data_IF_728621088475
#
_entry.id   IF_728621088475
#
_cell.length_a   1.000
_cell.length_b   1.000
_cell.length_c   1.000
_cell.angle_alpha   90.00
_cell.angle_beta   90.00
_cell.angle_gamma   90.00
#
_symmetry.space_group_name_H-M   'P 1'
#
loop_
_entity.id
_entity.type
_entity.pdbx_description
1 polymer ?
#
# COMPACT_ATOMS: atom_id res chain seq x y z
N UNK A 1 -52.35 16.19 1.80
CA UNK A 1 -51.28 17.71 1.26
C UNK A 1 -50.12 17.63 0.71
N UNK A 2 -50.34 18.42 -0.45
CA UNK A 2 -49.22 19.09 -1.20
C UNK A 2 -47.80 18.35 -1.55
N UNK A 3 -48.01 18.03 -2.79
CA UNK A 3 -46.52 17.70 -3.39
C UNK A 3 -46.07 19.41 -4.00
N UNK A 4 -44.70 19.69 -4.20
CA UNK A 4 -45.10 21.14 -4.45
C UNK A 4 -43.79 20.60 -5.53
N UNK A 5 -44.32 20.98 -7.05
CA UNK A 5 -43.12 20.76 -7.94
C UNK A 5 -42.48 22.26 -8.44
N UNK A 6 -41.30 22.30 -8.36
CA UNK A 6 -40.70 23.74 -8.97
C UNK A 6 -40.30 23.48 -10.21
N UNK A 7 -40.42 24.14 -11.30
CA UNK A 7 -40.69 24.42 -12.88
C UNK A 7 -39.44 25.70 -12.83
N UNK A 8 -38.28 25.31 -14.23
CA UNK A 8 -37.68 26.09 -14.18
C UNK A 8 -38.32 26.48 -15.57
N UNK A 9 -38.38 27.95 -15.83
CA UNK A 9 -38.76 28.52 -17.14
C UNK A 9 -37.87 28.84 -18.77
N UNK A 10 -38.16 28.65 -19.36
CA UNK A 10 -37.60 29.37 -20.55
C UNK A 10 -37.19 30.64 -20.07
N UNK A 11 -36.28 31.51 -20.63
CA UNK A 11 -36.34 33.14 -21.20
C UNK A 11 -35.38 33.30 -22.46
N UNK A 12 -36.24 33.46 -23.41
CA UNK A 12 -35.51 33.73 -24.66
C UNK A 12 -35.84 35.29 -24.44
N UNK A 13 -35.06 36.38 -25.06
CA UNK A 13 -34.56 37.90 -25.47
C UNK A 13 -34.13 37.77 -26.45
N UNK A 14 -34.49 38.17 -27.86
CA UNK A 14 -33.61 38.46 -29.38
C UNK A 14 -33.60 40.16 -28.90
N UNK A 15 -32.65 40.50 -29.98
CA UNK A 15 -31.90 41.71 -30.76
C UNK A 15 -31.24 41.90 -31.30
N UNK A 16 -31.17 42.73 -32.23
CA UNK A 16 -30.62 42.52 -33.98
C UNK A 16 -29.28 43.27 -34.20
N UNK A 17 -28.82 42.64 -35.63
CA UNK A 17 -28.10 43.27 -36.42
C UNK A 17 -27.08 44.53 -36.22
N UNK A 18 -25.95 43.84 -36.54
CA UNK A 18 -25.21 44.87 -38.31
C UNK A 18 -24.26 43.95 -38.80
N UNK A 19 -24.41 43.48 -40.22
CA UNK A 19 -22.85 43.65 -41.09
C UNK A 19 -22.62 44.75 -41.30
N UNK A 20 -21.06 44.59 -41.85
CA UNK A 20 -20.69 44.91 -43.08
C UNK A 20 -19.68 43.88 -43.40
N UNK A 21 -19.77 42.72 -44.42
CA UNK A 21 -19.20 43.20 -45.73
C UNK A 21 -17.69 42.71 -46.49
N UNK A 22 -17.36 42.37 -47.50
CA UNK A 22 -16.52 41.22 -47.95
C UNK A 22 -15.54 41.33 -48.37
N UNK A 23 -14.19 41.19 -48.32
CA UNK A 23 -13.07 41.88 -49.00
C UNK A 23 -11.71 41.00 -48.94
N UNK A 24 -11.53 40.70 -50.22
CA UNK A 24 -10.07 39.57 -50.47
C UNK A 24 -10.30 38.19 -50.67
N UNK A 25 -10.90 37.72 -52.24
CA UNK A 25 -10.56 37.45 -52.75
C UNK A 25 -8.88 36.92 -53.58
N UNK A 26 -8.32 35.94 -52.56
CA UNK A 26 -7.45 35.31 -53.39
C UNK A 26 -6.74 34.30 -54.60
N UNK A 27 -7.02 34.62 -55.58
CA UNK A 27 -6.48 34.06 -56.40
C UNK A 27 -5.61 33.61 -56.56
N UNK A 28 -5.01 32.24 -56.45
CA UNK A 28 -3.79 31.15 -56.66
C UNK A 28 -3.76 30.41 -58.19
N UNK A 29 -2.95 30.85 -58.88
CA UNK A 29 -2.54 30.07 -60.26
C UNK A 29 -2.17 29.10 -59.83
N UNK A 30 -2.70 27.82 -60.95
CA UNK A 30 -1.79 26.45 -61.16
C UNK A 30 -0.58 26.52 -61.36
N UNK A 31 0.48 26.32 -60.79
CA UNK A 31 1.80 26.42 -61.15
C UNK A 31 2.82 25.33 -60.15
N UNK A 32 3.51 24.00 -61.20
CA UNK A 32 4.11 23.01 -60.78
C UNK A 32 3.99 22.18 -59.82
N UNK A 33 3.23 20.82 -60.31
CA UNK A 33 3.90 19.74 -60.05
C UNK A 33 4.59 18.94 -58.83
N UNK A 34 3.27 18.25 -58.17
CA UNK A 34 3.55 17.17 -57.25
C UNK A 34 3.39 16.24 -58.04
N UNK A 35 4.69 15.42 -57.00
CA UNK A 35 4.87 13.79 -57.90
C UNK A 35 3.49 12.91 -57.59
N UNK A 36 3.28 12.36 -58.21
CA UNK A 36 2.02 11.57 -58.18
C UNK A 36 2.07 10.34 -57.21
N UNK A 37 1.75 10.63 -56.19
CA UNK A 37 1.47 9.66 -54.97
C UNK A 37 -0.02 8.67 -55.41
N UNK A 38 0.17 7.78 -56.60
CA UNK A 38 -1.08 7.08 -56.92
C UNK A 38 -1.48 6.66 -55.85
N UNK A 39 -2.69 6.18 -55.58
CA UNK A 39 -3.30 5.22 -54.95
C UNK A 39 -2.62 3.72 -54.61
N UNK A 40 -2.01 3.23 -53.56
CA UNK A 40 -1.60 1.48 -53.71
C UNK A 40 -2.81 0.99 -53.67
N UNK A 41 -2.64 0.15 -55.10
CA UNK A 41 -2.81 -0.42 -55.95
C UNK A 41 -3.44 -1.64 -54.33
N UNK A 42 -4.95 -2.30 -54.22
CA UNK A 42 -4.96 -3.41 -53.72
C UNK A 42 -4.17 -4.96 -53.92
N UNK A 43 -3.33 -5.08 -53.08
CA UNK A 43 -2.34 -6.31 -53.09
C UNK A 43 -4.01 -7.39 -52.56
N UNK A 44 -4.38 -8.01 -53.65
CA UNK A 44 -5.57 -8.84 -52.54
C UNK A 44 -4.68 -9.80 -52.15
N UNK A 45 -4.50 -10.06 -50.85
CA UNK A 45 -4.12 -11.09 -50.16
C UNK A 45 -4.91 -12.34 -50.56
N UNK A 46 -4.82 -13.12 -50.57
CA UNK A 46 -5.31 -14.77 -50.76
C UNK A 46 -4.73 -14.92 -49.02
N UNK A 47 -5.62 -14.79 -48.36
CA UNK A 47 -5.49 -15.56 -46.95
C UNK A 47 -6.13 -16.88 -46.97
N UNK A 48 -4.65 -17.64 -47.13
CA UNK A 48 -5.00 -19.31 -46.83
C UNK A 48 -5.55 -19.28 -45.39
N UNK A 49 -5.71 -20.14 -44.87
CA UNK A 49 -6.34 -20.15 -43.10
C UNK A 49 -5.39 -21.41 -42.39
N UNK A 50 -4.19 -20.43 -42.39
CA UNK A 50 -3.29 -21.37 -41.79
C UNK A 50 -2.01 -20.71 -41.22
N UNK A 51 -2.07 -19.63 -41.18
CA UNK A 51 -1.06 -18.67 -40.62
C UNK A 51 -0.94 -18.94 -38.82
N UNK A 52 -0.04 -19.49 -38.01
CA UNK A 52 0.01 -19.64 -36.53
C UNK A 52 0.04 -18.17 -36.22
N UNK A 53 -0.63 -17.89 -35.53
CA UNK A 53 -1.56 -16.76 -34.46
C UNK A 53 0.29 -16.24 -33.65
N UNK A 54 0.38 -17.26 -33.24
CA UNK A 54 2.05 -17.65 -32.53
C UNK A 54 2.86 -16.51 -33.57
N UNK A 55 3.16 -17.02 -34.85
CA UNK A 55 3.74 -16.32 -35.47
C UNK A 55 4.08 -15.04 -35.91
N UNK A 56 2.63 -14.46 -36.10
CA UNK A 56 2.12 -13.04 -35.92
C UNK A 56 2.43 -12.28 -35.31
N UNK A 57 2.27 -12.97 -33.21
CA UNK A 57 2.31 -12.03 -32.49
C UNK A 57 3.84 -12.10 -32.56
N UNK A 58 4.77 -13.07 -32.89
CA UNK A 58 6.45 -12.91 -32.31
C UNK A 58 7.12 -12.25 -33.50
N UNK A 59 6.29 -11.76 -34.59
CA UNK A 59 7.01 -11.23 -35.33
C UNK A 59 6.90 -9.43 -34.96
N UNK A 60 5.75 -9.26 -34.67
CA UNK A 60 5.24 -8.18 -33.69
C UNK A 60 5.84 -7.94 -32.42
N UNK A 61 6.01 -8.88 -31.73
CA UNK A 61 6.45 -8.46 -30.61
C UNK A 61 8.29 -8.57 -30.56
N UNK A 62 8.78 -9.12 -31.95
CA UNK A 62 10.60 -8.56 -31.98
C UNK A 62 10.10 -6.90 -32.99
N UNK A 63 9.67 -6.66 -33.73
CA UNK A 63 9.47 -5.27 -33.96
C UNK A 63 9.37 -4.44 -33.26
N UNK A 64 7.86 -4.97 -32.53
CA UNK A 64 7.95 -3.80 -31.11
C UNK A 64 9.13 -3.39 -30.54
N UNK A 65 9.79 -4.41 -30.06
CA UNK A 65 11.00 -4.71 -29.37
C UNK A 65 12.16 -3.51 -30.03
N UNK A 66 12.33 -3.24 -30.66
CA UNK A 66 13.47 -3.06 -31.88
C UNK A 66 13.31 -1.22 -31.61
N UNK A 67 11.57 -1.29 -31.65
CA UNK A 67 11.43 0.19 -32.09
C UNK A 67 11.54 0.92 -30.71
N UNK A 68 11.15 0.50 -29.94
CA UNK A 68 11.30 0.83 -28.60
C UNK A 68 12.77 0.70 -28.04
N UNK A 69 13.71 -0.04 -28.14
CA UNK A 69 15.09 0.12 -28.10
C UNK A 69 16.01 1.60 -28.68
N UNK A 70 15.57 1.95 -29.76
CA UNK A 70 15.62 3.05 -30.61
C UNK A 70 15.19 3.98 -30.11
N UNK A 71 13.60 4.02 -29.53
CA UNK A 71 13.36 5.09 -28.70
C UNK A 71 13.73 5.70 -27.47
N UNK A 72 14.04 4.51 -26.47
CA UNK A 72 14.89 4.38 -25.39
C UNK A 72 16.23 5.26 -25.60
N UNK A 73 17.17 4.66 -26.68
CA UNK A 73 18.12 5.28 -26.78
C UNK A 73 18.17 6.87 -27.53
N UNK A 74 17.01 7.46 -27.91
CA UNK A 74 17.15 8.40 -28.15
C UNK A 74 16.83 9.26 -27.14
N UNK A 75 15.55 9.56 -26.26
CA UNK A 75 15.46 9.92 -25.45
C UNK A 75 16.81 10.08 -24.07
N UNK A 76 17.13 8.85 -23.95
CA UNK A 76 18.49 8.96 -22.85
C UNK A 76 19.52 9.76 -23.86
N UNK A 77 19.70 9.88 -24.64
CA UNK A 77 20.71 10.64 -25.44
C UNK A 77 19.95 12.57 -25.66
N UNK A 78 18.78 12.90 -25.92
CA UNK A 78 18.18 14.07 -25.86
C UNK A 78 17.62 14.61 -24.76
N UNK A 79 16.99 13.82 -23.34
CA UNK A 79 16.45 14.06 -22.64
C UNK A 79 17.01 13.52 -21.17
N UNK A 80 18.30 13.54 -20.54
CA UNK A 80 18.93 12.47 -19.68
C UNK A 80 18.36 12.37 -18.74
N UNK A 81 18.06 13.60 -18.04
CA UNK A 81 17.13 14.03 -17.20
C UNK A 81 15.62 13.38 -16.77
N UNK A 82 14.54 13.68 -17.74
CA UNK A 82 13.51 12.63 -18.01
C UNK A 82 13.62 11.61 -18.30
N UNK A 83 14.58 10.95 -18.99
CA UNK A 83 14.97 9.34 -18.90
C UNK A 83 14.81 8.96 -17.94
N UNK A 84 15.55 9.26 -16.87
CA UNK A 84 15.97 8.69 -15.38
C UNK A 84 14.32 8.16 -15.08
N UNK A 85 13.15 9.54 -15.05
CA UNK A 85 12.24 9.75 -14.13
C UNK A 85 11.18 8.57 -15.26
N UNK A 86 10.98 8.78 -16.64
CA UNK A 86 10.61 7.52 -17.18
C UNK A 86 10.73 6.15 -17.37
N UNK A 87 12.17 6.02 -17.31
CA UNK A 87 12.63 4.46 -16.70
C UNK A 87 12.36 3.80 -15.37
N UNK A 88 12.55 4.69 -14.38
CA UNK A 88 11.94 4.77 -13.26
C UNK A 88 9.96 4.07 -13.06
N UNK A 89 9.70 5.12 -13.68
CA UNK A 89 8.29 5.33 -13.82
C UNK A 89 7.81 3.72 -15.05
N UNK A 90 8.61 3.34 -15.84
CA UNK A 90 7.93 2.18 -16.94
C UNK A 90 8.39 1.16 -16.07
N UNK A 91 9.78 0.59 -15.56
CA UNK A 91 10.23 -0.42 -14.60
C UNK A 91 8.99 -0.87 -13.14
N UNK A 92 8.74 0.36 -12.72
CA UNK A 92 7.45 0.73 -11.82
C UNK A 92 6.29 0.24 -11.94
N UNK A 93 5.63 0.04 -13.44
CA UNK A 93 4.75 0.12 -13.58
C UNK A 93 4.76 -1.49 -14.45
N UNK A 94 5.76 -2.15 -14.86
CA UNK A 94 6.09 -3.43 -15.34
C UNK A 94 5.91 -4.37 -13.69
N UNK A 95 6.56 -3.55 -12.92
CA UNK A 95 6.80 -4.62 -11.52
C UNK A 95 5.20 -4.73 -11.32
N UNK A 96 4.44 -3.55 -11.08
CA UNK A 96 3.33 -3.49 -10.80
C UNK A 96 1.96 -5.01 -11.88
N UNK A 97 2.79 -5.02 -13.07
CA UNK A 97 1.70 -5.87 -14.13
C UNK A 97 2.30 -7.37 -13.21
N UNK A 98 3.95 -7.28 -13.25
CA UNK A 98 3.76 -8.77 -12.49
C UNK A 98 3.04 -9.36 -11.39
N UNK A 99 2.78 -7.92 -10.28
CA UNK A 99 2.50 -8.70 -9.14
C UNK A 99 1.49 -8.83 -9.54
N UNK A 100 0.35 -8.01 -10.47
CA UNK A 100 -1.28 -8.25 -10.22
C UNK A 100 -1.54 -9.24 -10.97
N UNK A 101 -0.16 -9.81 -11.99
CA UNK A 101 -0.57 -11.42 -12.49
C UNK A 101 -0.16 -12.45 -11.23
N UNK A 102 0.22 -12.30 -10.46
CA UNK A 102 0.76 -13.01 -9.60
C UNK A 102 -0.29 -12.74 -8.48
N UNK A 103 -1.19 -12.12 -8.35
CA UNK A 103 -1.66 -11.65 -7.33
C UNK A 103 -3.23 -12.39 -8.05
N UNK A 104 -4.11 -12.42 -9.42
CA UNK A 104 -4.44 -13.15 -9.70
C UNK A 104 -4.59 -14.58 -9.75
N UNK A 105 -2.81 -15.43 -10.24
CA UNK A 105 -2.51 -16.38 -10.42
C UNK A 105 -3.27 -17.12 -8.67
N UNK A 106 -2.54 -16.68 -7.71
CA UNK A 106 -2.94 -16.88 -6.08
C UNK A 106 -4.76 -17.08 -6.23
N UNK A 107 -4.95 -15.69 -6.27
CA UNK A 107 -6.59 -15.91 -6.15
C UNK A 107 -7.20 -17.16 -6.71
N UNK A 108 -6.96 -17.44 -7.96
CA UNK A 108 -7.45 -18.31 -8.78
C UNK A 108 -6.94 -19.83 -8.17
N UNK A 109 -5.96 -20.03 -7.67
CA UNK A 109 -5.75 -20.78 -7.00
C UNK A 109 -6.69 -21.08 -5.78
N UNK A 110 -6.27 -20.00 -5.38
CA UNK A 110 -7.43 -20.03 -3.23
C UNK A 110 -8.82 -20.52 -4.07
N UNK A 111 -9.19 -20.18 -5.24
CA UNK A 111 -10.84 -20.77 -5.70
C UNK A 111 -10.44 -22.09 -6.26
N UNK A 112 -10.06 -22.81 -6.92
CA UNK A 112 -10.00 -23.77 -7.36
C UNK A 112 -9.79 -24.82 -6.15
N UNK A 113 -8.87 -24.37 -5.67
CA UNK A 113 -8.56 -25.32 -4.25
C UNK A 113 -9.60 -25.11 -3.05
N UNK A 114 -10.29 -24.57 -3.39
CA UNK A 114 -11.42 -23.97 -1.77
C UNK A 114 -10.06 -23.39 -0.89
N UNK A 115 -9.16 -22.88 -1.06
CA UNK A 115 -8.76 -22.33 0.53
C UNK A 115 -8.76 -21.46 0.71
N UNK A 116 -8.80 -20.95 2.18
CA UNK A 116 -8.88 -19.86 3.05
C UNK A 116 -7.31 -19.27 3.28
N UNK A 117 -7.44 -17.84 3.57
CA UNK A 117 -6.39 -17.13 3.45
C UNK A 117 -4.93 -17.62 4.47
N UNK A 118 -5.35 -18.31 5.27
CA UNK A 118 -4.36 -18.91 6.20
C UNK A 118 -3.80 -20.07 6.27
N UNK A 119 -4.33 -20.95 5.15
CA UNK A 119 -3.73 -22.08 4.40
C UNK A 119 -2.28 -22.02 2.95
N UNK A 120 -2.39 -20.74 2.96
CA UNK A 120 -1.11 -20.21 1.56
C UNK A 120 -0.21 -20.32 2.85
N UNK A 121 0.85 -20.05 2.01
CA UNK A 121 2.08 -20.03 2.24
C UNK A 121 2.34 -18.51 2.56
N UNK A 122 3.35 -18.24 3.10
CA UNK A 122 3.70 -16.65 4.14
C UNK A 122 4.01 -15.78 2.46
N UNK A 123 4.73 -16.34 1.68
CA UNK A 123 4.86 -15.38 0.55
C UNK A 123 4.04 -14.72 -0.16
N UNK A 124 3.10 -15.81 -0.28
CA UNK A 124 1.56 -15.41 -1.23
C UNK A 124 0.81 -14.28 -0.25
N UNK A 125 0.48 -14.68 1.23
CA UNK A 125 -0.37 -14.00 1.96
C UNK A 125 0.58 -12.72 2.27
N UNK A 126 1.71 -12.61 2.34
CA UNK A 126 2.39 -10.89 2.13
C UNK A 126 2.28 -10.63 0.93
N UNK A 127 2.36 -10.95 -0.35
CA UNK A 127 2.45 -10.33 -1.30
C UNK A 127 0.71 -9.70 -1.76
N UNK A 128 -0.13 -10.62 -1.51
CA UNK A 128 -1.81 -10.40 -1.70
C UNK A 128 -1.90 -9.21 -0.50
N UNK A 129 -1.06 -9.28 0.83
CA UNK A 129 -1.43 -7.99 1.52
C UNK A 129 -1.08 -6.81 0.91
N UNK A 130 0.70 -6.67 0.66
CA UNK A 130 1.06 -5.54 -0.34
C UNK A 130 0.43 -5.33 -1.20
N UNK A 131 -0.04 -6.26 -2.25
CA UNK A 131 -0.76 -5.86 -3.57
C UNK A 131 -2.44 -5.36 -3.35
N UNK A 132 -3.03 -5.33 -2.30
CA UNK A 132 -3.73 -4.75 -1.88
C UNK A 132 -4.04 -3.52 -1.20
N UNK A 133 -3.01 -3.23 -0.67
CA UNK A 133 -2.58 -1.82 -0.35
C UNK A 133 -2.18 -0.84 -1.48
N UNK A 134 -1.21 -1.25 -2.44
CA UNK A 134 -1.20 -0.50 -3.57
C UNK A 134 -2.44 -0.43 -4.69
N UNK A 135 -3.09 -1.62 -4.70
CA UNK A 135 -4.38 -1.34 -5.57
C UNK A 135 -5.12 -0.40 -4.66
N UNK A 136 -5.31 -0.20 -3.87
CA UNK A 136 -6.26 0.74 -2.99
C UNK A 136 -5.44 2.33 -2.84
N UNK A 137 -4.25 2.73 -3.83
CA UNK A 137 -3.80 4.15 -3.69
C UNK A 137 -3.89 4.07 -4.92
N UNK A 138 -3.29 3.00 -6.20
CA UNK A 138 -4.05 3.03 -7.26
C UNK A 138 -5.61 3.39 -7.91
N UNK A 139 -6.17 2.61 -7.19
CA UNK A 139 -7.91 3.11 -7.44
C UNK A 139 -8.24 4.44 -7.45
N UNK A 140 -7.36 5.00 -5.86
CA UNK A 140 -8.05 6.55 -4.80
C UNK A 140 -7.60 7.65 -6.34
N UNK A 141 -6.21 7.63 -6.93
CA UNK A 141 -5.71 7.79 -7.84
C UNK A 141 -6.64 7.74 -9.16
N UNK A 142 -6.90 6.49 -9.54
CA UNK A 142 -7.92 6.65 -10.99
C UNK A 142 -9.23 7.20 -10.68
N UNK A 143 -9.85 7.53 -9.30
CA UNK A 143 -11.00 8.18 -9.24
C UNK A 143 -10.62 9.62 -9.54
N UNK A 144 -9.14 9.86 -8.99
CA UNK A 144 -9.48 11.44 -9.16
C UNK A 144 -9.01 11.67 -10.47
N UNK A 145 -8.38 10.82 -11.30
CA UNK A 145 -7.96 11.32 -12.71
C UNK A 145 -9.57 11.49 -13.35
N UNK A 146 -10.24 10.87 -13.13
CA UNK A 146 -11.74 10.70 -13.92
C UNK A 146 -12.52 12.10 -14.73
N UNK A 147 -12.04 13.62 -13.60
CA UNK A 147 -12.37 14.60 -14.21
C UNK A 147 -11.38 15.16 -15.96
N UNK A 148 -11.87 15.83 -16.53
CA UNK A 148 -10.95 16.38 -17.91
C UNK A 148 -9.74 17.15 -17.58
N UNK A 149 -9.64 17.91 -16.47
CA UNK A 149 -8.32 18.28 -16.25
C UNK A 149 -7.70 17.86 -14.88
N UNK A 150 -8.24 16.87 -14.00
CA UNK A 150 -7.18 16.06 -13.31
C UNK A 150 -6.07 15.28 -13.24
N UNK A 151 -6.25 15.33 -14.78
CA UNK A 151 -4.70 14.37 -14.63
C UNK A 151 -3.26 15.46 -14.53
N UNK A 152 -3.40 16.81 -15.27
CA UNK A 152 -2.10 17.44 -14.46
C UNK A 152 -2.59 17.69 -13.19
N UNK A 153 -3.70 17.48 -12.19
CA UNK A 153 -3.14 18.24 -11.08
C UNK A 153 -2.80 16.93 -10.36
N UNK A 154 -2.96 15.63 -10.51
CA UNK A 154 -2.58 14.56 -10.47
C UNK A 154 -0.50 14.05 -10.49
N UNK A 155 -0.61 14.77 -11.63
CA UNK A 155 0.79 14.77 -11.92
C UNK A 155 1.64 15.91 -11.15
N UNK A 156 0.83 16.77 -10.70
CA UNK A 156 1.31 18.05 -9.67
C UNK A 156 1.48 17.41 -8.15
N UNK A 157 0.16 16.58 -7.74
CA UNK A 157 -0.03 16.09 -6.51
C UNK A 157 0.93 14.82 -6.42
N UNK A 158 1.27 13.78 -7.53
CA UNK A 158 2.13 13.30 -7.36
C UNK A 158 3.77 13.46 -6.65
N UNK A 159 4.37 14.41 -7.83
CA UNK A 159 4.95 15.21 -7.50
C UNK A 159 5.62 15.79 -5.73
N UNK A 160 4.41 16.50 -5.78
CA UNK A 160 4.30 16.80 -4.32
C UNK A 160 4.63 15.51 -2.89
N UNK A 161 3.70 14.83 -3.25
CA UNK A 161 3.26 13.91 -2.22
C UNK A 161 3.51 12.49 -2.77
N UNK A 162 4.33 12.21 -2.90
CA UNK A 162 5.49 10.89 -3.46
C UNK A 162 4.87 10.08 -2.58
N UNK A 163 4.97 10.15 -1.31
CA UNK A 163 4.65 9.00 0.04
C UNK A 163 3.39 8.73 0.18
N UNK A 164 2.52 9.33 -0.71
CA UNK A 164 0.56 8.92 -0.39
C UNK A 164 0.02 8.53 -1.85
N UNK A 165 1.31 9.22 -2.55
CA UNK A 165 0.29 8.47 -3.80
C UNK A 165 0.47 7.71 -4.74
N UNK A 166 2.23 7.64 -4.70
CA UNK A 166 2.68 6.58 -4.99
C UNK A 166 3.05 5.35 -4.46
N UNK A 167 3.38 3.84 -5.23
CA UNK A 167 3.58 2.54 -4.83
C UNK A 167 4.67 2.30 -4.31
N UNK A 168 5.37 1.34 -3.31
CA UNK A 168 6.40 1.28 -3.15
C UNK A 168 7.91 1.23 -4.75
N UNK A 169 7.09 0.38 -5.60
CA UNK A 169 7.71 0.38 -6.42
C UNK A 169 8.02 1.26 -7.82
N UNK A 170 7.67 2.58 -7.33
CA UNK A 170 8.35 3.73 -7.83
C UNK A 170 8.98 4.96 -7.52
N UNK A 171 8.95 4.18 -5.92
CA UNK A 171 10.23 4.85 -4.94
C UNK A 171 11.55 4.57 -4.76
N UNK A 172 12.72 5.49 -5.22
CA UNK A 172 13.76 5.21 -5.21
C UNK A 172 14.53 4.85 -4.05
N UNK A 173 15.25 3.88 -3.75
CA UNK A 173 16.14 2.95 -2.36
C UNK A 173 16.38 4.20 -1.85
N UNK A 174 16.46 5.77 -1.85
CA UNK A 174 16.92 6.57 -0.93
C UNK A 174 15.60 6.71 -0.08
N UNK A 175 14.41 7.37 -1.05
CA UNK A 175 13.13 7.57 -0.67
C UNK A 175 12.69 6.33 0.46
N UNK A 176 12.33 5.36 -0.62
CA UNK A 176 12.12 3.87 0.74
C UNK A 176 12.35 3.83 1.92
N UNK A 177 14.20 4.03 2.34
CA UNK A 177 14.27 4.58 3.27
C UNK A 177 14.25 5.42 4.13
N UNK A 178 14.35 6.99 3.78
CA UNK A 178 13.50 7.91 4.19
C UNK A 178 12.30 8.10 5.19
N UNK A 179 11.33 7.56 3.89
CA UNK A 179 10.07 7.21 3.89
C UNK A 179 9.77 6.06 4.69
N UNK A 180 10.35 5.21 5.32
CA UNK A 180 10.43 4.39 6.21
C UNK A 180 10.45 4.71 7.39
N UNK A 181 11.73 5.62 7.61
CA UNK A 181 11.99 6.42 8.75
C UNK A 181 11.26 7.07 9.55
N UNK A 182 10.01 7.87 8.18
CA UNK A 182 9.04 9.15 9.07
C UNK A 182 8.02 7.86 9.09
N UNK A 183 7.85 7.10 8.77
CA UNK A 183 6.55 6.15 9.22
C UNK A 183 6.77 5.57 10.66
N UNK A 184 8.33 5.14 10.80
CA UNK A 184 8.48 4.53 11.71
C UNK A 184 8.37 5.90 12.91
N UNK A 185 8.84 7.11 13.01
CA UNK A 185 8.79 8.43 13.68
C UNK A 185 7.65 8.88 14.02
N UNK A 186 6.51 8.02 12.86
CA UNK A 186 4.67 8.62 13.31
C UNK A 186 4.37 7.39 14.25
N UNK A 187 4.96 6.58 14.06
CA UNK A 187 4.51 4.97 14.95
C UNK A 187 5.14 5.40 16.41
N UNK A 188 6.23 6.12 16.51
CA UNK A 188 6.77 5.83 17.71
C UNK A 188 6.38 7.22 18.63
N UNK A 189 5.80 8.40 18.24
CA UNK A 189 4.88 9.68 18.29
C UNK A 189 3.55 8.93 19.46
N UNK A 190 2.88 7.80 18.72
CA UNK A 190 1.92 7.17 19.20
C UNK A 190 2.57 5.91 20.46
N UNK A 191 3.31 5.99 21.06
CA UNK A 191 3.80 5.05 21.70
C UNK A 191 3.65 6.14 23.21
N UNK A 192 3.36 6.96 23.58
CA UNK A 192 3.23 7.52 24.73
C UNK A 192 2.12 7.48 25.20
N UNK A 193 0.90 8.04 23.98
CA UNK A 193 -0.27 7.95 24.52
C UNK A 193 -0.84 6.63 24.30
N UNK A 194 -0.18 5.32 23.90
CA UNK A 194 -0.92 4.02 24.11
C UNK A 194 -0.51 3.59 25.76
N UNK A 195 0.95 3.50 25.90
CA UNK A 195 1.19 3.89 27.51
C UNK A 195 0.30 4.23 28.59
N UNK A 196 0.02 5.80 28.32
CA UNK A 196 -1.20 6.28 29.21
C UNK A 196 -2.33 5.91 29.17
N UNK A 197 -2.70 5.13 27.61
CA UNK A 197 -4.09 4.17 27.65
C UNK A 197 -4.04 3.29 28.16
N UNK A 198 -2.90 2.26 28.35
CA UNK A 198 -2.81 1.20 29.13
C UNK A 198 -2.41 1.72 30.75
N UNK A 199 -2.31 2.58 30.96
CA UNK A 199 -2.11 3.05 32.32
C UNK A 199 -3.81 3.58 33.35
N UNK A 200 -4.30 4.13 32.27
CA UNK A 200 -5.59 4.14 32.59
C UNK A 200 -6.94 3.06 32.98
N UNK A 201 -6.29 1.98 32.05
CA UNK A 201 -7.06 1.03 32.31
C UNK A 201 -6.60 0.04 33.60
N UNK A 202 -5.12 0.09 34.01
CA UNK A 202 -4.60 -0.41 35.12
C UNK A 202 -6.07 -0.77 36.41
N UNK A 203 -6.22 0.30 37.22
CA UNK A 203 -7.28 0.44 37.83
C UNK A 203 -8.35 -0.32 37.76
N UNK A 204 -8.92 -0.36 36.73
CA UNK A 204 -10.12 -1.33 36.22
C UNK A 204 -10.27 -2.78 36.14
N UNK A 205 -8.87 -2.99 36.48
CA UNK A 205 -8.34 -4.50 36.15
C UNK A 205 -8.95 -5.54 37.48
N UNK A 206 -9.51 -6.22 37.98
CA UNK A 206 -9.95 -6.80 38.82
C UNK A 206 -9.16 -7.62 39.83
N UNK A 207 -7.82 -8.05 39.62
CA UNK A 207 -7.48 -9.00 39.71
C UNK A 207 -5.88 -8.22 40.07
N UNK A 208 -5.63 -8.54 41.63
CA UNK A 208 -4.90 -7.38 42.61
C UNK A 208 -3.13 -7.91 41.76
N UNK A 209 -3.22 -9.09 41.96
CA UNK A 209 -1.60 -9.28 41.40
C UNK A 209 -1.43 -8.98 39.48
N UNK A 210 -2.41 -9.18 39.11
CA UNK A 210 -2.15 -8.94 37.62
C UNK A 210 -2.28 -7.61 37.35
N UNK A 211 -2.73 -6.54 38.32
CA UNK A 211 -2.92 -5.29 38.24
C UNK A 211 -1.04 -4.78 38.96
N UNK A 212 -0.08 -5.59 39.78
CA UNK A 212 0.52 -4.70 40.16
C UNK A 212 1.15 -4.92 39.01
N UNK A 213 1.52 -6.83 38.39
CA UNK A 213 2.46 -6.68 37.66
C UNK A 213 2.48 -6.07 36.18
N UNK A 214 1.26 -5.87 35.67
CA UNK A 214 0.76 -4.95 34.81
C UNK A 214 1.57 -3.52 34.87
N UNK A 215 1.50 -2.98 36.25
CA UNK A 215 2.17 -1.39 36.78
C UNK A 215 3.97 -1.49 36.50
N UNK A 216 4.06 -2.94 37.01
CA UNK A 216 5.73 -2.97 36.57
C UNK A 216 6.07 -3.02 35.53
N UNK A 217 5.56 -3.56 34.78
CA UNK A 217 5.65 -3.79 33.15
C UNK A 217 5.94 -2.00 32.52
N UNK A 218 4.57 -1.88 32.86
CA UNK A 218 4.62 -0.32 32.32
C UNK A 218 5.82 0.56 32.56
N UNK A 219 6.02 0.62 33.91
CA UNK A 219 7.01 1.36 34.19
C UNK A 219 8.27 1.10 33.69
N UNK A 220 8.40 -0.47 33.97
CA UNK A 220 9.78 -0.64 33.31
C UNK A 220 9.96 -0.14 31.67
N UNK A 221 9.05 -0.07 30.99
CA UNK A 221 8.95 0.15 29.40
C UNK A 221 8.73 1.41 29.65
N UNK A 222 8.46 2.98 30.68
CA UNK A 222 8.95 4.20 30.67
C UNK A 222 10.34 4.09 31.15
N UNK A 223 11.11 3.33 31.77
CA UNK A 223 12.20 3.54 32.47
C UNK A 223 13.29 3.03 31.18
N UNK A 224 13.08 2.85 29.79
CA UNK A 224 13.82 2.58 29.13
C UNK A 224 14.16 0.68 29.27
N UNK A 225 13.69 0.24 29.67
CA UNK A 225 13.73 -1.03 29.78
C UNK A 225 12.99 -1.66 27.96
N UNK A 226 13.40 -2.63 28.26
CA UNK A 226 13.03 -3.91 27.15
C UNK A 226 11.78 -4.52 27.79
N UNK A 227 10.61 -4.85 27.71
CA UNK A 227 9.96 -5.67 28.35
C UNK A 227 9.95 -7.53 28.01
N UNK A 228 10.58 -8.26 29.17
CA UNK A 228 10.80 -9.64 28.66
C UNK A 228 8.74 -10.03 28.28
N UNK A 229 8.81 -11.58 27.33
CA UNK A 229 8.00 -11.92 26.84
C UNK A 229 7.15 -12.77 27.90
N UNK A 230 7.55 -13.04 28.77
CA UNK A 230 7.12 -14.04 29.93
C UNK A 230 6.14 -13.13 30.70
N UNK A 231 6.53 -11.80 30.95
CA UNK A 231 6.03 -10.93 31.49
C UNK A 231 4.85 -10.37 30.72
N UNK A 232 4.64 -10.27 29.64
CA UNK A 232 3.94 -9.95 28.74
C UNK A 232 2.53 -11.19 28.32
N UNK A 233 2.92 -12.44 28.41
CA UNK A 233 2.48 -13.61 28.41
C UNK A 233 1.33 -13.59 29.75
N UNK A 234 1.93 -13.33 30.64
CA UNK A 234 1.39 -13.52 32.43
C UNK A 234 -0.03 -12.51 32.02
N UNK A 235 0.15 -11.56 31.25
CA UNK A 235 -1.03 -10.41 31.07
C UNK A 235 -2.17 -10.25 30.11
N UNK A 236 -1.74 -11.65 29.07
CA UNK A 236 -2.86 -11.95 28.28
C UNK A 236 -4.37 -12.15 28.73
N UNK A 237 -4.77 -12.54 29.58
CA UNK A 237 -5.99 -12.45 30.56
C UNK A 237 -6.97 -11.20 30.43
N UNK A 238 -5.93 -10.60 30.80
CA UNK A 238 -6.37 -8.55 30.95
C UNK A 238 -6.99 -7.98 29.33
N UNK A 239 -6.04 -8.63 28.34
CA UNK A 239 -6.40 -8.64 26.78
C UNK A 239 -7.29 -9.09 26.35
N UNK A 240 -8.23 -10.01 26.75
CA UNK A 240 -9.84 -10.88 26.26
C UNK A 240 -10.85 -10.19 26.85
N UNK A 241 -10.60 -9.36 28.32
CA UNK A 241 -11.80 -9.03 28.75
C UNK A 241 -11.88 -7.27 29.06
N UNK A 242 -12.84 -6.84 29.45
CA UNK A 242 -13.01 -5.36 29.35
C UNK A 242 -11.27 -5.05 30.71
N UNK A 243 -10.67 -3.82 30.69
CA UNK A 243 -11.04 -2.68 29.64
C UNK A 243 -10.41 -2.76 28.07
N UNK A 244 -9.39 -3.83 28.27
CA UNK A 244 -8.58 -4.06 27.12
C UNK A 244 -9.30 -5.21 26.06
N UNK A 245 -10.00 -5.21 25.82
CA UNK A 245 -10.87 -6.11 24.72
C UNK A 245 -11.13 -5.05 23.64
N UNK A 246 -10.58 -5.45 22.43
CA UNK A 246 -10.39 -4.91 21.11
C UNK A 246 -12.14 -3.88 21.18
N UNK A 247 -13.51 -4.58 21.35
CA UNK A 247 -14.75 -4.53 21.37
C UNK A 247 -14.80 -2.95 22.30
N UNK A 248 -14.02 -3.03 23.31
CA UNK A 248 -14.37 -2.12 24.58
C UNK A 248 -12.93 -0.57 24.40
N UNK A 249 -12.10 -0.66 23.78
CA UNK A 249 -11.24 0.25 23.77
C UNK A 249 -11.75 1.60 23.46
N UNK A 250 -11.10 2.67 23.91
CA UNK A 250 -11.82 3.69 24.02
C UNK A 250 -11.24 4.04 23.04
N UNK A 251 -12.05 5.47 21.83
CA UNK A 251 -11.62 6.07 20.80
C UNK A 251 -10.15 6.80 20.85
N UNK A 252 -9.82 7.34 22.01
CA UNK A 252 -8.22 7.62 22.00
C UNK A 252 -7.59 6.25 21.86
N UNK A 253 -7.69 5.82 22.43
CA UNK A 253 -7.16 4.30 22.36
C UNK A 253 -6.56 3.43 21.08
N UNK A 254 -8.10 3.20 20.48
CA UNK A 254 -7.95 2.84 19.13
C UNK A 254 -7.54 4.17 18.06
N UNK A 255 -7.65 5.28 18.27
CA UNK A 255 -6.71 5.96 17.46
C UNK A 255 -4.68 6.41 17.59
N UNK A 256 -4.21 5.66 18.62
CA UNK A 256 -3.49 5.56 18.80
C UNK A 256 -2.46 4.24 18.10
N UNK A 257 -3.28 3.34 18.40
CA UNK A 257 -3.08 1.89 18.15
C UNK A 257 -3.05 1.92 16.29
N UNK A 258 -4.04 2.46 15.57
CA UNK A 258 -4.08 2.65 14.60
C UNK A 258 -3.17 3.60 13.69
N UNK A 259 -2.61 4.82 14.77
CA UNK A 259 -1.14 5.29 14.56
C UNK A 259 -0.11 4.33 14.44
N UNK A 260 -0.07 3.36 15.07
CA UNK A 260 1.26 2.62 15.55
C UNK A 260 1.10 1.73 14.93
N UNK A 261 -0.31 1.13 13.99
CA UNK A 261 0.19 0.20 12.80
C UNK A 261 -0.30 0.83 11.35
N UNK A 262 0.23 2.05 11.23
CA UNK A 262 0.62 2.74 10.35
C UNK A 262 -0.54 2.41 9.55
N UNK A 263 -2.09 2.61 10.11
CA UNK A 263 -3.49 2.23 9.96
C UNK A 263 -4.02 4.13 9.41
N UNK A 264 -5.36 4.35 9.03
CA UNK A 264 -6.10 5.33 8.81
C UNK A 264 -6.44 6.29 9.83
N UNK A 265 -6.02 6.73 11.06
CA UNK A 265 -6.47 7.01 12.45
C UNK A 265 -7.81 7.99 12.35
N UNK A 266 -8.07 8.40 11.22
CA UNK A 266 -9.63 9.64 11.26
C UNK A 266 -10.98 8.99 10.77
N UNK A 267 -11.05 7.90 10.77
CA UNK A 267 -11.68 7.08 10.45
C UNK A 267 -12.76 6.85 11.37
N UNK A 268 -14.18 6.86 11.57
CA UNK A 268 -15.05 6.33 12.68
C UNK A 268 -14.28 5.50 13.40
N UNK A 269 -15.13 4.68 14.66
CA UNK A 269 -15.13 4.76 15.61
C UNK A 269 -14.81 2.66 15.37
N UNK A 270 -16.14 2.87 14.44
CA UNK A 270 -16.63 1.20 14.02
C UNK A 270 -15.77 0.55 13.27
N UNK A 271 -15.34 1.66 11.76
CA UNK A 271 -14.89 0.83 10.85
C UNK A 271 -13.01 1.28 11.50
N UNK A 272 -12.79 1.92 12.58
CA UNK A 272 -11.23 1.75 12.82
C UNK A 272 -11.17 0.85 13.48
N UNK A 273 -12.07 0.22 14.37
CA UNK A 273 -11.90 -1.06 15.23
C UNK A 273 -12.28 -2.62 14.19
N UNK A 274 -12.87 -1.99 13.59
CA UNK A 274 -13.21 -3.46 12.12
C UNK A 274 -11.85 -3.49 11.53
N UNK A 275 -11.15 -2.49 11.36
CA UNK A 275 -9.55 -2.36 10.30
C UNK A 275 -8.64 -2.60 11.22
N UNK A 276 -9.06 -2.18 12.35
CA UNK A 276 -7.97 -2.91 13.37
C UNK A 276 -7.36 -4.57 13.77
N UNK A 277 -9.14 -4.84 13.91
CA UNK A 277 -9.03 -6.60 14.08
C UNK A 277 -9.00 -7.13 13.02
N UNK A 278 -9.70 -6.27 11.61
CA UNK A 278 -8.90 -7.03 10.28
C UNK A 278 -7.20 -7.25 10.23
N UNK A 279 -6.57 -5.97 10.40
CA UNK A 279 -5.31 -6.31 10.58
C UNK A 279 -4.53 -7.05 11.69
N UNK A 280 -4.86 -7.31 12.93
CA UNK A 280 -4.35 -8.05 13.79
C UNK A 280 -4.69 -9.42 13.00
N UNK A 281 -5.92 -9.63 12.81
CA UNK A 281 -6.43 -11.51 11.90
C UNK A 281 -5.38 -11.71 11.46
N UNK A 282 -4.40 -10.78 10.31
CA UNK A 282 -4.14 -11.09 9.06
C UNK A 282 -2.87 -10.73 9.43
N UNK A 283 -1.73 -9.90 10.68
CA UNK A 283 -1.03 -10.32 11.20
C UNK A 283 -0.87 -11.55 11.41
N UNK A 284 -1.34 -12.42 12.41
CA UNK A 284 -1.28 -13.06 13.00
C UNK A 284 -1.37 -14.73 12.43
N UNK A 285 -2.21 -14.39 11.22
CA UNK A 285 -2.35 -15.55 9.86
C UNK A 285 -0.88 -15.60 9.84
N UNK A 286 -0.44 -14.41 9.21
CA UNK A 286 0.65 -14.18 8.58
C UNK A 286 1.92 -14.72 9.42
N UNK A 287 2.41 -14.77 10.80
CA UNK A 287 3.04 -15.27 11.92
C UNK A 287 2.70 -16.59 12.09
N UNK A 288 1.68 -17.47 12.01
CA UNK A 288 1.19 -18.71 11.82
C UNK A 288 2.09 -19.15 10.57
N UNK A 289 2.14 -18.63 9.16
CA UNK A 289 2.66 -18.83 8.20
C UNK A 289 3.90 -19.03 8.89
N UNK A 290 4.33 -18.06 8.72
CA UNK A 290 6.09 -17.52 8.73
C UNK A 290 6.64 -18.29 9.54
N UNK A 291 6.20 -18.83 10.97
CA UNK A 291 6.70 -19.98 12.31
C UNK A 291 6.89 -21.45 11.46
N UNK A 292 5.73 -21.76 10.12
CA UNK A 292 5.79 -22.82 9.62
C UNK A 292 6.53 -23.10 8.28
N UNK A 293 7.16 -21.66 8.11
CA UNK A 293 8.10 -21.39 6.67
C UNK A 293 9.34 -21.39 7.63
N UNK A 294 9.48 -21.46 8.80
CA UNK A 294 11.19 -21.17 9.03
C UNK A 294 11.78 -20.00 8.89
N UNK A 295 12.06 -19.41 10.32
CA UNK A 295 13.16 -17.96 10.08
C UNK A 295 14.31 -18.22 9.02
N UNK A 296 15.28 -19.66 9.08
CA UNK A 296 16.45 -19.78 8.27
C UNK A 296 15.87 -19.41 6.95
N UNK A 297 14.99 -19.85 6.40
CA UNK A 297 14.16 -19.70 4.93
C UNK A 297 14.22 -18.01 4.01
N UNK A 298 14.06 -17.32 4.61
CA UNK A 298 13.75 -16.17 4.87
C UNK A 298 15.20 -15.57 4.08
N UNK A 299 15.04 -14.52 3.16
CA UNK A 299 16.29 -13.68 3.02
C UNK A 299 16.50 -12.56 3.79
N UNK A 300 17.80 -12.10 4.05
CA UNK A 300 17.80 -10.83 4.59
C UNK A 300 16.56 -9.57 4.79
N UNK A 301 16.55 -9.15 3.21
CA UNK A 301 15.11 -8.42 3.07
C UNK A 301 13.72 -8.68 3.56
N UNK A 302 13.27 -9.57 3.32
CA UNK A 302 12.47 -10.23 4.17
C UNK A 302 12.16 -10.46 5.74
N UNK A 303 13.56 -10.57 6.40
CA UNK A 303 13.80 -10.58 7.62
C UNK A 303 13.27 -9.02 8.24
N UNK A 304 14.24 -8.12 7.58
CA UNK A 304 14.03 -6.89 7.55
C UNK A 304 12.37 -6.15 7.72
N UNK A 305 12.12 -6.14 6.33
CA UNK A 305 10.32 -6.41 5.82
C UNK A 305 9.35 -7.03 6.55
N UNK A 306 9.61 -8.22 7.92
CA UNK A 306 8.64 -8.57 8.73
C UNK A 306 8.87 -8.16 9.82
N UNK A 307 9.97 -7.71 10.43
CA UNK A 307 10.61 -7.24 11.70
C UNK A 307 9.81 -5.59 11.88
N UNK A 308 9.99 -4.64 10.21
CA UNK A 308 9.34 -3.54 10.21
C UNK A 308 7.63 -3.90 10.64
N UNK A 309 7.12 -4.57 9.36
CA UNK A 309 5.81 -4.61 9.80
C UNK A 309 5.08 -4.85 11.27
N UNK A 310 6.09 -5.46 12.40
CA UNK A 310 5.69 -5.97 13.53
C UNK A 310 6.34 -4.24 14.54
N UNK A 311 6.96 -3.41 13.69
CA UNK A 311 6.82 -1.97 14.55
C UNK A 311 8.30 -2.35 15.35
N UNK A 312 9.27 -3.18 14.64
CA UNK A 312 10.86 -2.70 15.26
C UNK A 312 11.43 -2.03 13.60
N UNK A 313 11.96 -1.04 14.11
CA UNK A 313 12.85 0.24 13.03
C UNK A 313 14.37 -0.96 12.45
N UNK A 314 13.78 -1.81 11.39
CA UNK A 314 14.63 -2.55 10.88
C UNK A 314 15.46 -2.16 10.11
N UNK A 315 15.38 -0.86 9.67
CA UNK A 315 16.35 0.05 8.74
C UNK A 315 17.98 -0.06 9.03
N UNK A 316 17.65 0.27 10.45
CA UNK A 316 19.62 0.32 10.77
C UNK A 316 19.96 -0.52 12.02
N UNK A 317 19.19 -1.66 12.00
CA UNK A 317 19.84 -2.84 12.97
C UNK A 317 20.05 -3.85 11.75
N UNK A 318 21.46 -4.91 12.12
CA UNK A 318 21.82 -5.66 11.48
C UNK A 318 20.48 -6.72 11.47
N UNK A 319 20.99 -7.94 10.37
CA UNK A 319 20.15 -8.95 10.39
C UNK A 319 20.20 -9.82 11.50
N UNK A 320 21.42 -10.47 12.21
CA UNK A 320 21.25 -11.42 13.47
C UNK A 320 19.94 -10.56 14.58
N UNK A 321 20.39 -9.51 14.48
CA UNK A 321 19.01 -8.69 15.70
C UNK A 321 17.51 -8.74 15.41
N UNK A 322 17.76 -8.90 13.93
CA UNK A 322 16.42 -8.64 13.19
C UNK A 322 15.62 -10.40 13.53
N UNK A 323 16.51 -11.17 13.29
CA UNK A 323 16.57 -12.68 13.21
C UNK A 323 16.00 -13.71 14.94
N UNK A 324 16.81 -12.80 15.73
CA UNK A 324 16.59 -13.10 17.12
C UNK A 324 14.74 -12.46 17.48
N UNK A 325 15.20 -11.01 17.33
CA UNK A 325 13.87 -10.65 17.39
C UNK A 325 12.10 -11.14 16.61
N UNK A 326 12.75 -11.69 15.52
CA UNK A 326 11.58 -12.36 15.08
C UNK A 326 11.27 -13.08 15.64
N UNK A 327 12.50 -14.49 16.42
CA UNK A 327 11.59 -15.17 16.71
C UNK A 327 10.98 -15.10 17.86
N UNK A 328 11.59 -14.40 18.51
CA UNK A 328 11.31 -14.21 19.98
C UNK A 328 9.81 -13.55 19.89
N UNK A 329 9.18 -12.71 18.79
CA UNK A 329 8.40 -12.37 18.16
C UNK A 329 7.01 -12.96 17.41
N UNK A 330 7.62 -14.27 17.08
CA UNK A 330 6.63 -15.70 16.47
C UNK A 330 6.65 -16.35 17.88
N UNK A 331 7.64 -16.92 18.83
CA UNK A 331 7.35 -17.43 20.03
C UNK A 331 5.86 -16.91 21.01
N UNK A 332 6.30 -15.54 20.90
CA UNK A 332 5.05 -14.89 21.43
C UNK A 332 3.61 -14.85 20.63
N UNK A 333 3.70 -14.57 19.32
CA UNK A 333 2.13 -14.30 18.53
C UNK A 333 1.54 -15.22 18.32
N UNK A 334 2.23 -16.17 18.10
CA UNK A 334 1.54 -17.93 17.84
C UNK A 334 0.57 -18.09 18.99
N UNK A 335 1.36 -18.15 20.03
CA UNK A 335 0.73 -18.79 21.79
C UNK A 335 -0.48 -18.21 21.92
N UNK A 336 -0.99 -17.04 21.18
CA UNK A 336 -1.98 -16.24 21.23
C UNK A 336 -3.15 -16.95 20.89
N UNK A 337 -4.34 -16.45 21.47
CA UNK A 337 -5.79 -16.92 20.93
C UNK A 337 -6.39 -16.02 20.50
N UNK A 338 -7.18 -16.18 19.64
CA UNK A 338 -7.93 -15.20 19.53
C UNK A 338 -9.12 -13.95 20.35
N UNK A 339 -9.11 -14.63 21.30
CA UNK A 339 -9.95 -13.48 22.26
C UNK A 339 -8.58 -12.46 22.61
N UNK A 340 -7.51 -13.03 22.94
CA UNK A 340 -6.21 -11.71 22.99
C UNK A 340 -5.66 -11.47 22.13
N UNK A 341 -6.25 -10.77 20.98
CA UNK A 341 -5.51 -9.93 19.68
C UNK A 341 -5.69 -8.49 19.90
N UNK A 342 -6.10 -8.07 21.11
CA UNK A 342 -5.66 -7.05 21.94
C UNK A 342 -4.08 -6.89 22.19
N UNK A 343 -3.77 -7.87 22.79
CA UNK A 343 -2.79 -8.48 23.29
C UNK A 343 -1.77 -7.85 22.01
N UNK A 344 -1.79 -8.77 21.02
CA UNK A 344 -0.75 -8.67 20.42
C UNK A 344 -0.86 -7.06 19.49
N UNK A 345 -1.89 -6.25 19.24
CA UNK A 345 -1.80 -4.86 18.90
C UNK A 345 -0.73 -4.40 19.61
N UNK A 346 -0.74 -4.20 21.26
CA UNK A 346 -0.22 -3.57 22.33
C UNK A 346 1.40 -3.91 22.57
N UNK A 347 1.49 -5.44 21.56
CA UNK A 347 2.95 -6.20 22.11
C UNK A 347 3.72 -5.35 20.80
N UNK A 348 3.21 -4.94 19.70
CA UNK A 348 3.82 -4.03 18.30
C UNK A 348 4.20 -3.20 18.69
N UNK A 349 3.33 -2.29 20.16
CA UNK A 349 4.36 -1.09 20.86
C UNK A 349 5.23 -1.80 21.93
N UNK A 350 4.93 -2.53 22.62
CA UNK A 350 5.36 -2.66 23.76
C UNK A 350 6.86 -3.43 23.81
N UNK A 351 7.09 -4.46 22.36
CA UNK A 351 7.84 -5.02 22.25
C UNK A 351 9.39 -4.69 20.83
N UNK A 352 8.69 -3.40 20.33
CA UNK A 352 9.03 -2.70 20.15
C UNK A 352 10.17 -1.57 20.53
N UNK A 353 9.81 -1.33 22.08
CA UNK A 353 9.98 -0.19 22.64
C UNK A 353 11.53 -0.36 23.31
N UNK A 354 12.33 0.54 23.00
CA UNK A 354 13.50 0.14 23.92
C UNK A 354 14.19 -1.24 23.37
N UNK A 355 13.82 -1.91 22.58
CA UNK A 355 14.71 -2.67 21.68
C UNK A 355 16.90 -2.69 21.87
N UNK A 356 17.46 -3.04 22.52
CA UNK A 356 18.69 -3.13 22.74
C UNK A 356 19.38 -2.68 21.33
N UNK A 357 19.33 -3.58 20.08
CA UNK A 357 19.98 -3.19 18.83
C UNK A 357 18.98 -1.69 18.75
N UNK A 358 18.42 -0.75 19.02
CA UNK A 358 17.90 0.36 18.04
C UNK A 358 18.58 1.22 18.93
N UNK A 359 19.24 1.17 19.65
CA UNK A 359 20.22 2.60 20.90
C UNK A 359 21.38 2.95 20.21
N UNK A 360 21.52 2.76 19.09
CA UNK A 360 23.25 3.51 18.66
C UNK A 360 22.54 5.03 17.58
#
# INVERSE_FOLDING_TARGET
>A
MALSRVYWRCVSLGGAAALPGPLFSLRLQPGRRSPAWGPPRPSRLHLSPKVDLKSIVSSFVAKTKVVNEKYNRFLERRFPRFYVVYSVFRKGFQMLLADAKKARRIKTFMTQKKLMFHQLSYRDMEHLRQFRRDVAKCLFLGIISIPPFANYLVFLLMYLYPRQLLIQHFWTSKQQLEFLDVYHSQRKQSHPKILNCLERAIPLISNTALRWHFTQLCTKVQNGAHPGINDLLLLKNCFSVYPLDIGHLSIPHMKALSRAMLLTPHLPSVLLRYRLNKHTTVLHQLDKALKRLGIGQLTAHEVKSACYLRGLNSTHLTEDWCRIWLEEWLQFSCSLKNAEMSLLLHAVVLLSTNHPGTRH
#
